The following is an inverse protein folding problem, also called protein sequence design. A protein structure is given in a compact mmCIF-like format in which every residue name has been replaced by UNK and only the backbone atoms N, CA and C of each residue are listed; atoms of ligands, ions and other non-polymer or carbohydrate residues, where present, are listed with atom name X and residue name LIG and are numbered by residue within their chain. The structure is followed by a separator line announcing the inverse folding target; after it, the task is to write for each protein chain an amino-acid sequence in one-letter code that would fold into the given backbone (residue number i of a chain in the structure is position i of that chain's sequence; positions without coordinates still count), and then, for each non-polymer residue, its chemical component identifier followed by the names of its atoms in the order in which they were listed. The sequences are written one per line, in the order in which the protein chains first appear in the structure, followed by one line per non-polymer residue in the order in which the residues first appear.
data_IF_720538938638
#
_entry.id   IF_720538938638
#
_cell.length_a   1.000
_cell.length_b   1.000
_cell.length_c   1.000
_cell.angle_alpha   90.00
_cell.angle_beta   90.00
_cell.angle_gamma   90.00
#
_symmetry.space_group_name_H-M   'P 1'
#
loop_
_entity.id
_entity.type
_entity.pdbx_description
1 polymer ?
#
# COMPACT_ATOMS: atom_id res chain seq x y z
N UNK A 1 -16.63 10.52 -39.70
CA UNK A 1 -16.37 11.27 -38.49
C UNK A 1 -16.43 10.50 -37.05
N UNK A 2 -16.98 9.21 -36.88
CA UNK A 2 -17.36 8.48 -35.85
C UNK A 2 -15.81 8.41 -35.71
N UNK A 3 -14.86 7.38 -36.57
CA UNK A 3 -14.33 6.78 -36.40
C UNK A 3 -12.90 7.65 -35.95
N UNK A 4 -12.72 8.57 -35.94
CA UNK A 4 -11.85 10.03 -35.33
C UNK A 4 -12.71 10.06 -34.07
N UNK A 5 -13.80 10.17 -33.78
CA UNK A 5 -14.71 10.34 -32.42
C UNK A 5 -13.48 9.27 -31.08
N UNK A 6 -14.15 7.97 -31.77
CA UNK A 6 -13.51 6.64 -31.48
C UNK A 6 -11.79 6.43 -30.46
N UNK A 7 -11.17 6.68 -31.81
CA UNK A 7 -9.64 6.98 -31.83
C UNK A 7 -9.31 7.50 -31.01
N UNK A 8 -9.73 9.14 -30.91
CA UNK A 8 -9.78 10.09 -29.97
C UNK A 8 -9.73 9.54 -29.00
N UNK A 9 -10.96 8.82 -27.90
CA UNK A 9 -11.38 8.56 -26.90
C UNK A 9 -10.52 7.32 -26.27
N UNK A 10 -10.64 6.25 -27.36
CA UNK A 10 -9.31 5.24 -26.50
C UNK A 10 -8.11 6.01 -26.75
N UNK A 11 -7.47 7.16 -27.31
CA UNK A 11 -5.85 7.64 -26.69
C UNK A 11 -6.43 8.38 -25.66
N UNK A 12 -7.00 9.08 -24.76
CA UNK A 12 -7.75 9.96 -23.85
C UNK A 12 -7.98 9.24 -22.95
N UNK A 13 -8.13 7.90 -23.20
CA UNK A 13 -8.88 6.54 -21.86
C UNK A 13 -6.96 5.99 -21.95
N UNK A 14 -6.39 5.53 -22.48
CA UNK A 14 -4.94 5.22 -22.30
C UNK A 14 -4.30 5.73 -21.81
N UNK A 15 -4.19 7.69 -21.93
CA UNK A 15 -3.64 8.55 -21.26
C UNK A 15 -2.97 8.82 -20.04
N UNK A 16 -4.69 8.92 -19.55
CA UNK A 16 -5.14 8.44 -18.13
C UNK A 16 -5.05 7.79 -17.53
N UNK A 17 -4.62 6.46 -18.05
CA UNK A 17 -4.72 4.71 -17.67
C UNK A 17 -2.81 5.41 -17.09
N UNK A 18 -1.81 5.59 -18.10
CA UNK A 18 -0.67 5.31 -17.60
C UNK A 18 -0.40 6.99 -16.54
N UNK A 19 -1.17 7.88 -16.38
CA UNK A 19 -1.03 9.22 -15.50
C UNK A 19 -0.81 8.79 -14.10
N UNK A 20 -1.60 7.75 -13.68
CA UNK A 20 -1.86 7.13 -12.48
C UNK A 20 -0.27 6.51 -11.96
N UNK A 21 0.87 7.41 -11.85
CA UNK A 21 1.95 7.10 -10.81
C UNK A 21 1.70 7.89 -9.78
N UNK A 22 1.35 6.57 -8.85
CA UNK A 22 1.36 7.24 -7.00
C UNK A 22 2.39 7.22 -7.06
N UNK A 23 2.22 8.73 -6.66
CA UNK A 23 3.66 9.70 -5.70
C UNK A 23 3.79 9.08 -4.43
N UNK A 24 5.03 8.07 -4.08
CA UNK A 24 5.72 7.42 -3.22
C UNK A 24 5.30 8.60 -2.09
N UNK A 25 5.10 7.46 -0.45
CA UNK A 25 4.82 8.26 0.42
C UNK A 25 5.96 9.46 0.53
N UNK A 26 5.68 10.79 1.15
CA UNK A 26 6.85 11.60 1.81
C UNK A 26 7.78 10.53 2.75
N UNK A 27 8.76 11.00 2.33
CA UNK A 27 10.00 10.69 3.64
C UNK A 27 9.86 11.16 4.77
N UNK A 28 9.54 10.88 6.00
CA UNK A 28 9.66 11.74 6.96
C UNK A 28 10.89 11.91 7.77
N UNK A 29 11.41 12.84 8.21
CA UNK A 29 12.97 12.99 8.53
C UNK A 29 12.46 13.49 9.77
N UNK A 30 11.48 14.23 10.60
CA UNK A 30 10.92 15.06 11.87
C UNK A 30 10.23 13.90 12.44
N UNK A 31 10.90 13.77 13.46
CA UNK A 31 10.53 12.42 14.59
C UNK A 31 8.91 12.94 15.12
N UNK A 32 8.26 13.78 15.18
CA UNK A 32 6.86 14.10 15.76
C UNK A 32 5.78 14.40 14.32
N UNK A 33 6.76 13.72 13.51
CA UNK A 33 6.01 13.59 11.81
C UNK A 33 5.34 12.07 11.72
N UNK A 34 6.37 11.00 12.52
CA UNK A 34 6.23 9.59 12.42
C UNK A 34 4.40 9.49 13.10
N UNK A 35 3.91 8.88 12.42
CA UNK A 35 2.13 8.75 12.52
C UNK A 35 2.27 7.38 13.86
N UNK A 36 1.26 7.60 14.65
CA UNK A 36 1.24 6.42 16.19
C UNK A 36 0.83 4.95 15.20
N UNK A 37 1.59 4.12 15.70
CA UNK A 37 1.52 2.70 14.67
C UNK A 37 1.28 1.05 16.23
N UNK A 38 0.68 0.48 15.82
CA UNK A 38 0.77 -0.65 16.80
C UNK A 38 1.46 -1.51 15.87
N UNK A 39 2.37 -2.27 16.59
CA UNK A 39 3.03 -3.62 16.07
C UNK A 39 2.25 -4.32 16.44
N UNK A 40 1.95 -5.80 15.19
CA UNK A 40 1.45 -6.82 15.68
C UNK A 40 2.39 -8.23 16.65
N UNK A 41 1.66 -7.89 17.54
CA UNK A 41 2.58 -8.79 18.69
C UNK A 41 3.35 -10.11 18.99
N UNK A 42 4.60 -10.03 18.60
CA UNK A 42 5.12 -11.21 17.93
C UNK A 42 4.97 -12.46 18.72
N UNK A 43 4.54 -12.20 20.23
CA UNK A 43 4.26 -13.45 21.48
C UNK A 43 3.19 -13.81 21.22
N UNK A 44 1.89 -13.48 19.81
CA UNK A 44 0.86 -14.21 20.21
C UNK A 44 0.87 -14.74 18.24
N UNK A 45 0.56 -15.74 18.04
CA UNK A 45 0.14 -16.60 17.00
C UNK A 45 -0.81 -15.95 16.41
N UNK A 46 -0.66 -16.58 15.34
CA UNK A 46 -1.88 -16.09 13.92
C UNK A 46 -3.23 -16.31 14.42
N UNK A 47 -3.40 -17.63 15.36
CA UNK A 47 -4.63 -18.12 15.93
C UNK A 47 -4.88 -17.43 17.33
N UNK A 48 -4.57 -16.88 17.50
CA UNK A 48 -4.55 -15.48 19.06
C UNK A 48 -3.86 -16.52 19.86
N UNK A 49 -3.09 -17.66 20.24
CA UNK A 49 -2.46 -18.80 20.92
C UNK A 49 -1.43 -17.68 21.66
N UNK A 50 -1.14 -16.93 22.54
CA UNK A 50 -0.10 -16.28 23.30
C UNK A 50 1.36 -17.47 23.25
N UNK A 51 2.50 -16.77 22.76
CA UNK A 51 4.05 -17.50 22.99
C UNK A 51 4.32 -17.42 24.39
N UNK A 52 4.34 -18.27 25.00
CA UNK A 52 4.74 -18.55 26.85
C UNK A 52 6.30 -18.77 26.93
N UNK A 53 6.50 -19.81 26.03
CA UNK A 53 7.98 -20.27 26.10
C UNK A 53 8.84 -20.08 24.73
N UNK A 54 9.99 -21.01 24.86
CA UNK A 54 10.96 -21.12 23.89
C UNK A 54 10.87 -21.82 23.51
N UNK A 55 9.90 -23.29 23.70
CA UNK A 55 9.74 -24.43 22.52
C UNK A 55 8.38 -24.17 21.44
N UNK A 56 7.35 -23.20 22.17
CA UNK A 56 6.40 -22.80 21.21
C UNK A 56 6.96 -21.42 20.32
N UNK A 57 7.83 -20.61 20.62
CA UNK A 57 8.61 -19.61 19.66
C UNK A 57 9.77 -20.39 18.84
N UNK A 58 10.20 -21.39 18.57
CA UNK A 58 10.70 -22.16 17.91
C UNK A 58 10.75 -22.13 16.24
#
# INVERSE_FOLDING_TARGET
MPELLCSALIAAALCLAFAAEGQLPPVVYEESEVPVYTLPDPLVCEDGTPVTDADLWR
#
